data_IF_318766803131
#
_entry.id   IF_318766803131
#
_cell.length_a   1.000
_cell.length_b   1.000
_cell.length_c   1.000
_cell.angle_alpha   90.00
_cell.angle_beta   90.00
_cell.angle_gamma   90.00
#
_symmetry.space_group_name_H-M   'P 1'
#
loop_
_entity.id
_entity.type
_entity.pdbx_description
1 polymer ?
#
# COMPACT_ATOMS: atom_id res chain seq x y z
N UNK A 1 3.98 -4.84 -2.32
CA UNK A 1 2.41 -4.06 -2.35
C UNK A 1 2.83 -2.20 -2.38
N UNK A 2 1.78 -1.87 -2.07
CA UNK A 2 1.64 -0.65 -1.41
C UNK A 2 0.45 -0.31 -1.11
N UNK A 3 -0.28 0.98 -0.26
CA UNK A 3 -1.75 1.30 0.03
C UNK A 3 -2.61 1.36 -1.35
N UNK A 4 -1.92 1.56 -2.46
CA UNK A 4 -2.36 2.06 -3.84
C UNK A 4 -2.88 0.70 -4.55
N UNK A 5 -2.50 -0.61 -3.85
CA UNK A 5 -2.93 -1.92 -3.41
C UNK A 5 -3.99 -2.30 -3.13
N UNK A 6 -4.28 -0.94 -2.22
CA UNK A 6 -5.75 -1.63 -1.77
C UNK A 6 -7.09 -0.88 -1.47
N UNK A 7 -6.31 0.50 -1.95
CA UNK A 7 -7.13 1.52 -2.66
C UNK A 7 -6.82 2.33 -3.79
N UNK A 8 -7.13 2.63 -5.23
CA UNK A 8 -7.01 3.49 -6.23
C UNK A 8 -7.08 5.11 -5.95
N UNK A 9 -6.48 5.93 -6.13
CA UNK A 9 -6.73 7.15 -6.17
C UNK A 9 -5.88 7.68 -7.66
N UNK A 10 -7.02 8.84 -7.68
CA UNK A 10 -6.63 9.72 -8.49
C UNK A 10 -5.35 10.06 -8.53
N UNK A 11 -4.84 10.29 -10.26
CA UNK A 11 -3.59 10.54 -10.91
C UNK A 11 -2.70 9.63 -11.11
N UNK A 12 -3.12 8.22 -10.25
CA UNK A 12 -1.74 7.07 -10.07
C UNK A 12 -2.46 5.58 -10.58
N UNK A 13 -3.22 5.73 -11.55
CA UNK A 13 -3.92 4.53 -12.41
C UNK A 13 -3.54 3.36 -11.99
N UNK A 14 -2.18 4.05 -13.17
CA UNK A 14 -1.74 2.43 -13.42
C UNK A 14 -0.47 2.31 -11.92
N UNK A 15 0.21 3.04 -11.64
CA UNK A 15 1.02 2.25 -10.05
C UNK A 15 -0.37 1.70 -9.44
N UNK A 16 -1.23 1.99 -9.06
CA UNK A 16 -2.45 1.42 -8.40
C UNK A 16 -2.89 0.09 -9.24
N UNK A 17 -3.02 0.25 -10.33
CA UNK A 17 -3.45 -1.39 -10.69
C UNK A 17 -2.20 -2.35 -10.73
N UNK A 18 -1.33 -1.79 -10.81
CA UNK A 18 0.04 -2.81 -10.69
C UNK A 18 0.25 -2.92 -9.30
N UNK A 19 -0.04 -2.63 -8.16
CA UNK A 19 -0.21 -2.55 -6.64
C UNK A 19 -1.34 -3.74 -6.14
N UNK A 20 -2.34 -3.46 -6.62
CA UNK A 20 -3.34 -4.44 -6.95
C UNK A 20 -2.94 -6.24 -7.37
N UNK A 21 -2.48 -5.76 -8.50
CA UNK A 21 -2.39 -7.42 -9.02
C UNK A 21 -1.04 -7.51 -7.90
N UNK A 22 -0.24 -7.18 -7.56
CA UNK A 22 0.96 -7.61 -6.87
C UNK A 22 0.17 -8.15 -5.17
N UNK A 23 -1.38 -7.59 -4.77
CA UNK A 23 -1.76 -8.20 -3.97
C UNK A 23 -2.82 -9.67 -4.36
N UNK A 24 -3.48 -9.14 -5.46
CA UNK A 24 -4.04 -10.88 -5.84
C UNK A 24 -3.38 -12.03 -6.49
N UNK A 25 -1.52 -11.29 -6.93
CA UNK A 25 -0.99 -12.56 -7.14
C UNK A 25 -0.53 -13.25 -5.71
N UNK A 26 0.00 -12.10 -5.20
CA UNK A 26 0.49 -12.80 -3.59
C UNK A 26 -0.75 -13.50 -2.63
N UNK A 27 -1.54 -13.07 -2.78
CA UNK A 27 -3.18 -14.37 -1.99
C UNK A 27 -3.42 -15.04 -2.72
N UNK A 28 -3.02 -15.48 -4.03
CA UNK A 28 -2.70 -16.82 -5.01
C UNK A 28 -2.04 -17.80 -4.37
N UNK A 29 -0.70 -17.27 -4.51
CA UNK A 29 0.64 -18.17 -4.34
C UNK A 29 0.51 -18.34 -3.08
N UNK A 30 0.19 -17.80 -1.92
CA UNK A 30 0.47 -18.03 -0.55
C UNK A 30 -0.71 -19.03 0.17
N UNK A 31 -1.97 -19.13 -0.89
CA UNK A 31 -2.98 -20.57 -0.52
C UNK A 31 -2.04 -21.71 -0.90
N UNK A 32 -1.57 -21.54 -2.59
CA UNK A 32 -0.88 -22.83 -2.97
C UNK A 32 0.18 -23.39 -2.23
N UNK A 33 1.44 -22.22 -1.62
CA UNK A 33 2.59 -22.34 -0.79
C UNK A 33 2.20 -22.90 0.47
N UNK A 34 0.89 -22.85 1.35
CA UNK A 34 0.74 -23.07 2.99
C UNK A 34 0.63 -24.64 2.85
N UNK A 35 0.56 -25.53 2.16
CA UNK A 35 0.90 -26.93 2.13
C UNK A 35 2.37 -27.29 1.97
N UNK A 36 3.42 -26.06 1.52
CA UNK A 36 4.38 -26.91 1.21
C UNK A 36 5.23 -26.10 2.58
N UNK A 37 4.57 -25.43 3.13
CA UNK A 37 5.29 -24.74 4.31
C UNK A 37 6.03 -23.41 3.95
N UNK A 38 6.14 -22.66 2.83
CA UNK A 38 6.30 -21.90 2.58
C UNK A 38 5.35 -20.46 2.66
N UNK A 39 5.57 -19.60 3.71
CA UNK A 39 5.26 -18.50 4.14
C UNK A 39 5.42 -17.14 3.18
N UNK A 40 4.24 -16.64 2.87
CA UNK A 40 4.51 -14.96 2.10
C UNK A 40 3.91 -14.07 2.98
N UNK A 41 4.60 -12.90 2.58
CA UNK A 41 4.16 -11.83 3.39
C UNK A 41 4.26 -10.57 2.51
N UNK A 42 2.78 -10.06 2.49
CA UNK A 42 2.90 -8.68 1.58
C UNK A 42 3.04 -7.48 2.45
N UNK A 43 4.08 -6.39 1.91
CA UNK A 43 4.21 -5.27 2.42
C UNK A 43 3.50 -4.15 1.96
N UNK A 44 2.45 -3.25 2.41
CA UNK A 44 1.99 -2.40 2.07
C UNK A 44 2.20 -0.68 2.22
N UNK A 45 3.79 -0.11 2.04
CA UNK A 45 3.84 0.53 2.77
C UNK A 45 3.39 1.97 2.01
N UNK A 46 2.91 3.46 2.72
CA UNK A 46 2.75 4.66 2.05
C UNK A 46 4.23 5.33 1.77
N UNK A 47 3.67 6.33 1.62
CA UNK A 47 4.93 7.65 1.58
C UNK A 47 6.08 7.08 2.71
N UNK A 48 7.13 6.65 1.88
CA UNK A 48 8.54 6.27 2.58
C UNK A 48 9.44 7.49 2.31
N UNK A 49 10.37 7.97 3.00
CA UNK A 49 12.00 8.37 2.93
C UNK A 49 12.37 7.62 1.60
N UNK A 50 12.68 7.97 0.76
CA UNK A 50 13.31 7.38 -0.30
C UNK A 50 13.47 8.25 -1.34
N UNK A 51 14.21 8.29 -2.72
CA UNK A 51 14.51 8.84 -4.01
C UNK A 51 13.52 8.61 -4.91
N UNK A 52 12.30 7.94 -4.37
CA UNK A 52 11.21 7.60 -5.29
C UNK A 52 10.69 8.51 -5.79
N UNK A 53 10.44 9.40 -5.23
CA UNK A 53 9.68 10.99 -5.88
C UNK A 53 10.43 11.30 -6.68
N UNK A 54 11.69 11.61 -6.95
CA UNK A 54 12.97 11.92 -7.29
C UNK A 54 12.54 11.55 -8.44
N UNK A 55 12.48 9.98 -8.74
CA UNK A 55 12.46 9.24 -9.89
C UNK A 55 11.05 9.12 -10.46
N UNK A 56 9.57 9.70 -10.38
CA UNK A 56 9.00 9.87 -10.52
C UNK A 56 8.47 10.38 -12.16
N UNK A 57 8.96 10.12 -13.16
CA UNK A 57 8.66 10.19 -14.16
C UNK A 57 7.87 11.41 -14.57
N UNK A 58 6.44 11.05 -14.76
CA UNK A 58 5.62 11.60 -14.48
C UNK A 58 4.50 11.98 -13.70
N UNK A 59 4.84 13.64 -13.15
CA UNK A 59 3.31 13.59 -12.31
C UNK A 59 2.53 14.62 -13.07
N UNK A 60 1.73 13.82 -13.51
CA UNK A 60 0.50 14.11 -14.63
C UNK A 60 -0.50 14.99 -13.93
N UNK A 61 -0.56 15.38 -12.46
CA UNK A 61 -1.17 16.50 -11.80
C UNK A 61 -0.16 16.50 -10.40
N UNK A 62 -0.54 17.64 -9.77
CA UNK A 62 -0.08 17.85 -8.33
C UNK A 62 -0.97 17.40 -7.55
N UNK A 63 -1.27 16.25 -7.46
CA UNK A 63 -2.27 15.74 -6.07
C UNK A 63 -2.46 16.61 -5.03
N UNK A 64 -3.79 16.86 -4.60
CA UNK A 64 -3.66 18.08 -3.40
C UNK A 64 -3.91 17.32 -2.18
N UNK A 65 -3.61 15.83 -2.33
CA UNK A 65 -3.65 14.95 -1.05
C UNK A 65 -2.73 15.60 0.09
N UNK A 66 -3.77 15.36 1.51
CA UNK A 66 -2.69 15.62 2.54
C UNK A 66 -1.78 15.01 2.61
N UNK A 67 -0.31 15.90 2.42
CA UNK A 67 0.83 14.89 2.91
C UNK A 67 0.98 14.39 4.48
N UNK A 68 1.31 12.94 4.69
CA UNK A 68 1.41 12.46 5.89
C UNK A 68 3.06 12.70 5.75
N UNK A 69 3.17 12.97 7.13
CA UNK A 69 4.39 12.60 7.21
C UNK A 69 4.97 11.22 6.78
N UNK A 70 6.08 11.11 5.90
CA UNK A 70 6.87 10.06 5.19
C UNK A 70 7.47 9.28 6.66
N UNK A 71 7.41 7.65 6.61
CA UNK A 71 8.13 6.94 7.55
C UNK A 71 9.80 6.79 7.05
N UNK A 72 10.62 6.87 7.70
CA UNK A 72 12.09 6.57 7.25
C UNK A 72 11.98 4.91 6.66
N UNK A 73 13.07 4.48 5.57
CA UNK A 73 13.16 3.62 4.92
C UNK A 73 13.55 2.83 5.90
N UNK A 74 14.32 2.94 6.95
CA UNK A 74 14.85 1.97 7.76
C UNK A 74 13.61 1.42 9.06
N UNK A 75 12.77 2.08 9.24
CA UNK A 75 11.81 2.30 9.93
C UNK A 75 10.73 0.97 9.04
N UNK A 76 10.42 1.33 8.16
CA UNK A 76 9.89 0.39 7.19
C UNK A 76 10.51 -1.19 7.33
N UNK A 77 11.85 -1.19 6.84
CA UNK A 77 12.30 -2.44 7.06
C UNK A 77 12.59 -2.99 8.23
N UNK A 78 12.95 -2.27 9.56
CA UNK A 78 12.54 -2.96 10.82
C UNK A 78 11.10 -3.69 11.04
N UNK A 79 9.83 -3.13 10.76
CA UNK A 79 8.52 -3.51 10.49
C UNK A 79 8.35 -5.08 9.83
N UNK A 80 9.21 -4.62 8.77
CA UNK A 80 9.26 -5.55 7.71
C UNK A 80 9.93 -7.13 8.16
N UNK A 81 10.71 -7.01 8.92
CA UNK A 81 11.63 -8.12 9.86
C UNK A 81 10.67 -8.68 10.74
N UNK A 82 9.91 -7.50 11.67
CA UNK A 82 9.41 -7.95 12.57
C UNK A 82 8.19 -8.71 12.26
N UNK A 83 7.64 -8.52 11.38
CA UNK A 83 6.32 -9.14 10.48
C UNK A 83 6.61 -10.17 9.91
N UNK A 84 7.85 -11.09 9.42
CA UNK A 84 8.30 -11.91 9.06
C UNK A 84 8.60 -12.78 10.67
N UNK A 85 9.53 -12.70 11.59
CA UNK A 85 9.61 -13.18 12.60
C UNK A 85 8.08 -13.51 14.14
N UNK A 86 7.41 -12.96 13.37
CA UNK A 86 6.29 -13.32 13.91
C UNK A 86 4.93 -13.91 13.25
N UNK A 87 5.20 -13.88 11.65
CA UNK A 87 4.41 -15.43 10.87
C UNK A 87 3.17 -14.17 10.39
N UNK A 88 3.51 -13.05 10.07
CA UNK A 88 2.06 -12.28 9.43
C UNK A 88 2.09 -12.51 7.82
N UNK A 89 0.78 -12.28 7.55
CA UNK A 89 0.64 -12.46 6.07
C UNK A 89 0.72 -11.30 5.23
N UNK A 90 0.19 -10.05 6.43
CA UNK A 90 0.41 -8.83 5.35
C UNK A 90 0.70 -7.69 6.69
N UNK A 91 1.28 -6.74 6.31
CA UNK A 91 1.58 -5.42 7.18
C UNK A 91 1.45 -4.13 6.32
N UNK A 92 0.92 -3.23 6.79
CA UNK A 92 0.73 -2.06 6.22
C UNK A 92 1.32 -1.03 7.24
N UNK A 93 2.56 -0.53 7.24
CA UNK A 93 3.85 -0.04 7.81
C UNK A 93 3.33 1.61 9.00
N UNK A 94 2.12 1.95 8.70
CA UNK A 94 1.66 3.53 8.91
C UNK A 94 0.23 3.41 9.37
N UNK A 95 -0.37 3.75 10.26
CA UNK A 95 -1.48 3.61 11.32
C UNK A 95 -2.80 4.37 10.31
N UNK A 96 -2.47 5.08 9.47
CA UNK A 96 -3.51 6.13 8.56
C UNK A 96 -3.50 5.24 7.45
N UNK A 97 -2.36 4.67 6.72
CA UNK A 97 -3.23 3.48 5.80
C UNK A 97 -3.13 2.56 6.00
N UNK A 98 -3.42 2.17 7.18
CA UNK A 98 -4.70 1.00 8.22
C UNK A 98 -5.86 1.39 8.21
N UNK A 99 -6.03 2.75 8.41
CA UNK A 99 -7.27 3.55 8.78
C UNK A 99 -7.88 4.08 7.21
N UNK A 100 -7.20 4.13 6.40
CA UNK A 100 -7.56 4.76 5.03
C UNK A 100 -7.98 3.07 4.80
N UNK A 101 -7.27 1.83 3.84
CA UNK A 101 -7.61 0.78 3.76
C UNK A 101 -9.17 0.35 4.59
N UNK A 102 -9.18 0.26 5.71
CA UNK A 102 -10.04 -0.06 6.54
C UNK A 102 -11.37 0.55 6.03
N UNK A 103 -11.57 2.20 5.93
CA UNK A 103 -12.51 2.78 5.63
C UNK A 103 -12.84 2.61 4.29
N UNK A 104 -11.87 2.38 3.04
CA UNK A 104 -12.21 2.07 1.93
C UNK A 104 -13.12 0.60 1.98
N UNK A 105 -12.62 -0.37 2.53
CA UNK A 105 -13.44 -1.83 3.07
C UNK A 105 -14.54 -1.40 3.16
N UNK A 106 -14.88 -0.49 4.21
CA UNK A 106 -16.55 -1.06 4.82
C UNK A 106 -17.15 0.62 4.18
N UNK A 107 -16.47 1.58 3.50
CA UNK A 107 -17.65 2.24 3.02
C UNK A 107 -16.51 2.96 1.66
N UNK A 108 -16.83 2.45 0.88
CA UNK A 108 -15.96 2.77 -0.16
C UNK A 108 -16.72 3.77 -1.29
N UNK A 109 -17.99 4.24 -0.96
CA UNK A 109 -18.92 5.80 -1.58
C UNK A 109 -17.90 6.67 -0.42
N UNK A 110 -17.98 6.74 0.66
CA UNK A 110 -17.42 7.70 1.41
C UNK A 110 -15.88 8.33 0.73
N UNK A 111 -15.22 6.94 0.63
CA UNK A 111 -13.72 6.93 0.07
C UNK A 111 -14.12 7.88 -1.33
N UNK A 112 -14.70 7.44 -2.24
CA UNK A 112 -14.54 7.94 -3.64
C UNK A 112 -15.16 9.59 -3.17
N UNK A 113 -15.76 9.81 -2.31
CA UNK A 113 -16.47 10.84 -1.97
C UNK A 113 -15.31 12.46 -1.56
N UNK A 114 -14.72 11.28 -0.74
CA UNK A 114 -13.46 12.10 -0.05
C UNK A 114 -12.44 12.73 -1.48
N UNK A 115 -12.01 11.11 -2.35
CA UNK A 115 -11.32 11.38 -3.57
C UNK A 115 -11.40 12.13 -4.52
N UNK A 116 -12.67 12.60 -4.49
CA UNK A 116 -12.96 13.96 -5.63
C UNK A 116 -12.91 14.79 -5.30
N UNK A 117 -12.46 15.11 -4.48
CA UNK A 117 -12.06 16.67 -3.65
C UNK A 117 -10.55 17.13 -3.92
N UNK A 118 -9.89 16.05 -4.55
CA UNK A 118 -8.43 15.93 -4.70
C UNK A 118 -8.06 15.53 -6.38
N UNK A 119 -9.15 15.66 -7.03
CA UNK A 119 -9.19 15.42 -8.66
C UNK A 119 -8.94 17.29 -9.00
#
# INVERSE_FOLDING_TARGET
SSILGHRGVPYSSEYAATKFAVQGFSESIRAEFTKLGIDVLVISPGTTETEFFDRVIERTADPKWPEHKPISAAEVARQIVRAIRKGKHEIIPYLWGRVLCRMNRLSPGLVDRLMSRYV
#
